data_IF_534222620258
#
_entry.id   IF_534222620258
#
_cell.length_a   1.000
_cell.length_b   1.000
_cell.length_c   1.000
_cell.angle_alpha   90.00
_cell.angle_beta   90.00
_cell.angle_gamma   90.00
#
_symmetry.space_group_name_H-M   'P 1'
#
loop_
_entity.id
_entity.type
_entity.pdbx_description
1 polymer ?
#
# COMPACT_ATOMS: atom_id res chain seq x y z
N UNK A 1 -6.20 -6.15 -20.35
CA UNK A 1 -6.31 -5.44 -18.92
C UNK A 1 -4.68 -6.07 -18.69
N UNK A 2 -4.17 -6.09 -19.48
CA UNK A 2 -2.52 -6.46 -19.18
C UNK A 2 -2.00 -5.56 -18.24
N UNK A 3 -1.64 -4.42 -18.64
CA UNK A 3 -1.25 -3.30 -18.42
C UNK A 3 -1.35 -2.64 -17.01
N UNK A 4 -2.08 -2.97 -15.99
CA UNK A 4 -2.52 -2.45 -14.88
C UNK A 4 -1.78 -2.99 -14.15
N UNK A 5 -0.62 -2.27 -12.89
CA UNK A 5 0.48 -2.72 -11.93
C UNK A 5 -0.26 -2.58 -10.56
N UNK A 6 -0.05 -3.46 -9.65
CA UNK A 6 -0.77 -3.42 -8.15
C UNK A 6 0.61 -2.54 -7.50
N UNK A 7 0.02 -1.51 -7.24
CA UNK A 7 0.59 -0.34 -6.23
C UNK A 7 0.59 -0.35 -5.03
N UNK A 8 1.82 -0.73 -4.50
CA UNK A 8 2.35 -0.55 -3.22
C UNK A 8 3.15 0.38 -2.34
N UNK A 9 2.56 0.81 -1.03
CA UNK A 9 3.14 2.38 -0.95
C UNK A 9 3.92 1.54 0.14
N UNK A 10 5.19 1.77 0.06
CA UNK A 10 6.31 1.38 1.75
C UNK A 10 6.52 2.40 2.09
N UNK A 11 6.31 2.31 3.33
CA UNK A 11 6.71 3.20 4.58
C UNK A 11 8.28 3.10 4.50
N UNK A 12 9.85 3.92 4.53
CA UNK A 12 11.05 3.53 4.53
C UNK A 12 10.80 3.39 5.87
N UNK A 13 10.44 2.87 6.70
CA UNK A 13 10.98 2.58 8.18
C UNK A 13 10.88 1.20 8.28
N UNK A 14 9.68 0.67 7.01
CA UNK A 14 9.30 -0.49 6.92
C UNK A 14 10.51 -1.83 6.63
N UNK A 15 11.70 -1.23 5.83
CA UNK A 15 12.58 -1.74 5.14
C UNK A 15 13.71 -2.42 6.46
N UNK A 16 13.34 -1.69 7.81
CA UNK A 16 13.85 -2.80 8.84
C UNK A 16 13.60 -3.66 9.50
N UNK A 17 11.86 -4.14 9.07
CA UNK A 17 11.16 -4.83 9.84
C UNK A 17 11.07 -6.14 8.85
N UNK A 18 10.90 -7.50 9.56
CA UNK A 18 11.39 -8.59 8.31
C UNK A 18 9.87 -8.88 8.45
N UNK A 19 8.52 -8.13 9.39
CA UNK A 19 7.93 -8.72 8.82
C UNK A 19 6.86 -7.85 7.65
N UNK A 20 7.26 -6.52 7.42
CA UNK A 20 7.18 -6.12 6.89
C UNK A 20 7.38 -6.20 5.15
N UNK A 21 8.96 -6.45 5.37
CA UNK A 21 9.23 -7.30 4.27
C UNK A 21 8.77 -8.78 3.83
N UNK A 22 8.08 -9.71 4.56
CA UNK A 22 7.71 -10.91 4.36
C UNK A 22 6.00 -10.46 3.18
N UNK A 23 5.18 -9.20 3.92
CA UNK A 23 4.24 -8.80 3.50
C UNK A 23 4.14 -8.51 2.12
N UNK A 24 5.71 -7.38 2.06
CA UNK A 24 5.88 -7.32 0.60
C UNK A 24 6.14 -8.20 -0.07
N UNK A 25 7.19 -9.12 -0.02
CA UNK A 25 7.22 -10.50 -0.83
C UNK A 25 6.16 -11.21 -1.07
N UNK A 26 4.96 -11.31 -0.16
CA UNK A 26 4.01 -12.39 -0.57
C UNK A 26 3.02 -11.61 -1.26
N UNK A 27 3.00 -9.97 -1.56
CA UNK A 27 2.08 -9.39 -2.38
C UNK A 27 2.85 -9.45 -4.00
N UNK A 28 3.95 -9.36 -3.91
CA UNK A 28 4.77 -9.61 -5.08
C UNK A 28 4.46 -10.91 -5.54
N UNK A 29 4.60 -11.90 -4.92
CA UNK A 29 4.53 -13.65 -5.18
C UNK A 29 2.83 -13.45 -5.57
N UNK A 30 2.08 -13.19 -4.91
CA UNK A 30 0.48 -12.80 -5.81
C UNK A 30 0.58 -12.25 -6.92
N UNK A 31 0.87 -11.44 -7.00
CA UNK A 31 1.14 -9.96 -8.58
C UNK A 31 1.37 -10.91 -10.10
N UNK A 32 2.76 -11.32 -9.06
CA UNK A 32 3.05 -12.79 -9.93
C UNK A 32 2.54 -13.91 -10.98
N UNK A 33 2.02 -14.82 -9.69
CA UNK A 33 0.81 -15.89 -9.88
C UNK A 33 -0.53 -15.20 -10.83
N UNK A 34 -0.87 -14.04 -10.93
CA UNK A 34 -1.52 -13.47 -11.65
C UNK A 34 -1.34 -12.62 -12.73
N UNK A 35 0.29 -13.06 -13.25
CA UNK A 35 0.61 -12.31 -14.17
C UNK A 35 0.40 -10.80 -14.07
N UNK A 36 0.98 -10.12 -13.01
CA UNK A 36 0.81 -8.27 -12.74
C UNK A 36 2.20 -8.31 -12.08
N UNK A 37 2.67 -7.31 -12.86
CA UNK A 37 3.94 -6.49 -11.86
C UNK A 37 3.12 -5.88 -11.30
N UNK A 38 4.15 -5.13 -9.79
CA UNK A 38 3.61 -4.69 -9.16
C UNK A 38 4.87 -3.05 -8.83
N UNK A 39 4.21 -1.78 -8.67
CA UNK A 39 5.38 -0.71 -8.51
C UNK A 39 5.05 -0.15 -6.77
N UNK A 40 6.51 -0.57 -6.33
CA UNK A 40 6.89 -0.21 -5.25
C UNK A 40 7.44 1.30 -4.85
N UNK A 41 6.15 2.15 -4.70
CA UNK A 41 6.64 3.52 -4.43
C UNK A 41 6.78 3.90 -2.58
N UNK A 42 7.69 5.01 -3.03
CA UNK A 42 7.68 5.77 -1.62
C UNK A 42 7.20 6.73 -0.75
N UNK A 43 6.38 7.18 -1.95
CA UNK A 43 5.24 7.93 -1.17
C UNK A 43 4.52 8.09 -1.83
N UNK A 44 3.34 9.10 -1.52
CA UNK A 44 1.94 9.11 -2.34
C UNK A 44 1.79 9.28 -3.46
N UNK A 45 2.62 10.20 -4.06
CA UNK A 45 2.60 11.24 -5.01
C UNK A 45 3.04 10.67 -6.11
N UNK A 46 4.24 9.68 -5.68
CA UNK A 46 4.34 8.66 -7.34
C UNK A 46 3.28 7.84 -7.35
N UNK A 47 2.67 7.44 -6.71
CA UNK A 47 0.88 6.84 -7.12
C UNK A 47 0.30 7.56 -7.63
N UNK A 48 -0.05 8.60 -7.39
CA UNK A 48 -0.81 10.01 -7.42
C UNK A 48 -0.49 10.08 -9.24
N UNK A 49 0.67 10.33 -9.54
CA UNK A 49 1.39 10.63 -10.94
C UNK A 49 1.02 9.09 -11.62
N UNK A 50 1.09 8.30 -11.38
CA UNK A 50 1.18 7.20 -12.09
C UNK A 50 -0.35 6.47 -12.23
N UNK A 51 -0.99 7.21 -11.85
CA UNK A 51 -2.75 6.90 -11.12
C UNK A 51 -3.10 5.98 -12.59
N UNK A 52 -2.83 6.38 -13.48
CA UNK A 52 -3.69 5.53 -15.02
C UNK A 52 -3.44 4.44 -15.17
N UNK A 53 -2.18 3.60 -14.76
CA UNK A 53 -1.24 2.36 -14.58
C UNK A 53 -2.00 1.49 -13.94
N UNK A 54 -2.12 2.31 -12.83
CA UNK A 54 -2.71 1.69 -11.89
C UNK A 54 -3.79 0.52 -11.41
N UNK A 55 -3.80 -0.43 -10.80
CA UNK A 55 -5.14 -1.29 -10.11
C UNK A 55 -5.64 -0.50 -9.30
N UNK A 56 -6.74 -0.81 -8.69
CA UNK A 56 -7.73 -0.13 -7.52
C UNK A 56 -7.43 -2.01 -7.01
N UNK A 57 -7.15 -1.17 -5.18
CA UNK A 57 -6.83 -0.59 -4.62
C UNK A 57 -5.40 -0.85 -4.43
N UNK A 58 -4.46 0.71 -4.07
CA UNK A 58 -3.70 1.17 -3.43
C UNK A 58 -2.99 0.27 -2.09
N UNK A 59 -2.23 -0.84 -1.83
CA UNK A 59 -1.68 -1.24 -0.78
C UNK A 59 -0.68 -0.42 -0.04
N UNK A 60 -1.12 -0.21 1.49
CA UNK A 60 -0.40 1.01 2.00
C UNK A 60 0.50 -0.02 3.13
N UNK A 61 1.37 -0.26 3.12
CA UNK A 61 2.53 -0.88 4.09
C UNK A 61 2.76 0.75 5.07
N UNK A 62 2.19 0.68 5.84
CA UNK A 62 2.74 1.40 7.18
C UNK A 62 3.74 1.35 8.91
N UNK A 63 4.49 1.74 8.94
CA UNK A 63 4.93 1.56 10.38
C UNK A 63 4.72 2.46 11.52
N UNK A 64 4.63 3.68 11.10
CA UNK A 64 4.33 4.38 12.17
C UNK A 64 3.18 5.01 11.56
N UNK A 65 2.38 5.49 12.91
CA UNK A 65 1.24 6.26 12.46
C UNK A 65 1.31 7.18 11.70
N UNK A 66 1.93 8.39 12.84
CA UNK A 66 1.62 9.50 12.27
C UNK A 66 1.76 9.84 10.89
N UNK A 67 2.96 8.92 9.77
CA UNK A 67 3.76 8.81 8.45
C UNK A 67 2.42 8.10 7.91
N UNK A 68 1.27 7.37 8.21
CA UNK A 68 0.31 6.65 7.71
C UNK A 68 -0.57 7.76 7.97
N UNK A 69 -0.93 7.91 8.74
CA UNK A 69 -2.26 9.47 8.47
C UNK A 69 -1.99 10.16 7.70
N UNK A 70 -0.63 10.82 7.69
CA UNK A 70 -0.24 11.75 5.94
C UNK A 70 -1.15 10.95 5.07
N UNK A 71 0.06 9.92 4.86
CA UNK A 71 -0.33 9.10 3.01
C UNK A 71 -1.63 8.70 3.01
N UNK A 72 -2.08 8.24 4.07
CA UNK A 72 -3.81 7.78 4.11
C UNK A 72 -4.46 8.83 3.04
N UNK A 73 -4.35 10.18 4.19
CA UNK A 73 -5.29 11.36 3.97
C UNK A 73 -4.77 11.69 2.58
N UNK A 74 -3.75 11.86 2.20
CA UNK A 74 -2.87 11.91 0.49
C UNK A 74 -3.69 11.42 -0.15
N UNK A 75 -3.32 10.13 -0.20
CA UNK A 75 -4.07 9.55 -1.05
C UNK A 75 -5.50 9.01 -1.00
N UNK A 76 -6.58 9.59 0.04
CA UNK A 76 -7.82 9.51 0.26
C UNK A 76 -7.97 11.25 -0.62
N UNK A 77 -8.02 12.08 -0.12
CA UNK A 77 -7.65 13.43 -1.03
C UNK A 77 -7.98 13.23 -2.45
N UNK A 78 -6.48 12.32 -3.02
CA UNK A 78 -7.22 11.87 -4.35
C UNK A 78 -8.23 11.21 -4.94
N UNK A 79 -8.43 10.60 -3.97
CA UNK A 79 -10.05 9.65 -4.31
C UNK A 79 -9.41 8.45 -4.69
N UNK A 80 -8.19 7.57 -3.96
CA UNK A 80 -7.56 6.51 -4.15
C UNK A 80 -8.42 5.66 -3.29
N UNK A 81 -8.78 4.56 -3.54
CA UNK A 81 -9.10 3.50 -2.64
C UNK A 81 -7.87 2.59 -1.83
N UNK A 82 -7.72 2.25 -0.79
CA UNK A 82 -6.60 1.54 0.17
C UNK A 82 -6.97 0.55 0.57
N UNK A 83 -5.85 -0.56 0.95
CA UNK A 83 -5.63 -1.59 1.97
C UNK A 83 -4.59 -0.72 2.59
N UNK A 84 -4.82 -1.10 4.00
CA UNK A 84 -3.67 -1.00 4.51
C UNK A 84 -3.16 -2.12 5.59
N UNK A 85 -1.78 -2.33 5.84
CA UNK A 85 -1.13 -3.48 5.95
C UNK A 85 -0.17 -3.31 7.13
N UNK A 86 0.33 -4.37 7.69
CA UNK A 86 1.62 -4.23 8.48
C UNK A 86 1.06 -2.78 9.57
N UNK A 87 0.18 -2.72 9.86
CA UNK A 87 -0.29 -1.83 10.77
C UNK A 87 -1.52 -1.71 11.59
N UNK A 88 -1.58 -1.51 12.72
CA UNK A 88 -3.13 -0.68 12.92
C UNK A 88 -3.99 0.05 12.27
N UNK A 89 -4.67 0.41 12.24
CA UNK A 89 -5.61 1.38 11.41
C UNK A 89 -6.45 1.91 11.97
N UNK A 90 -6.59 1.49 13.49
CA UNK A 90 -7.77 2.02 14.21
C UNK A 90 -7.76 3.60 14.40
N UNK A 91 -6.73 4.06 14.18
CA UNK A 91 -6.70 5.80 14.74
C UNK A 91 -7.34 6.49 12.98
N UNK A 92 -7.11 6.01 12.35
CA UNK A 92 -7.52 6.68 10.73
C UNK A 92 -9.30 7.28 10.33
N UNK A 93 -8.74 8.52 10.69
CA UNK A 93 -9.99 9.26 10.20
C UNK A 93 -10.85 8.77 9.05
N UNK A 94 -10.10 8.20 7.88
CA UNK A 94 -10.37 8.14 6.68
C UNK A 94 -11.10 6.75 6.52
N UNK A 95 -12.09 6.14 5.33
CA UNK A 95 -12.66 4.87 5.06
C UNK A 95 -11.19 3.74 4.78
N UNK A 96 -10.93 3.34 5.08
CA UNK A 96 -9.75 2.30 4.47
C UNK A 96 -10.44 1.06 4.45
N UNK A 97 -9.93 -0.48 3.95
CA UNK A 97 -10.01 -1.34 4.34
C UNK A 97 -8.96 -2.27 5.12
N UNK A 98 -9.04 -2.84 5.72
CA UNK A 98 -7.74 -3.11 7.28
C UNK A 98 -7.57 -4.54 7.34
N UNK A 99 -6.19 -4.72 6.99
CA UNK A 99 -5.78 -6.39 6.99
C UNK A 99 -5.10 -6.56 8.02
N UNK A 100 -5.60 -7.50 9.55
CA UNK A 100 -4.77 -7.88 10.28
C UNK A 100 -4.23 -9.62 10.27
N UNK A 101 -3.30 -9.86 10.07
CA UNK A 101 -3.00 -11.17 10.42
C UNK A 101 -2.78 -10.99 11.61
N UNK A 102 -3.95 -12.03 12.72
CA UNK A 102 -3.54 -12.72 13.94
C UNK A 102 -2.63 -13.94 13.63
N UNK A 103 -1.52 -13.91 14.40
CA UNK A 103 -0.88 -15.20 14.67
C UNK A 103 -1.30 -16.58 14.65
#
# INVERSE_FOLDING_TARGET
>A
MRDQVVPLLLDPACARSEWHLEILRSIQKCAAATQRNTLVASCAQELIQSRQRLCDPVIVAGFEQESLCETVNTLAGAGMRMIVAGIDADALSVPVSCVTHSR
#
